data_IF_418704877516
#
_entry.id   IF_418704877516
#
_cell.length_a   1.000
_cell.length_b   1.000
_cell.length_c   1.000
_cell.angle_alpha   90.00
_cell.angle_beta   90.00
_cell.angle_gamma   90.00
#
_symmetry.space_group_name_H-M   'P 1'
#
loop_
_entity.id
_entity.type
_entity.pdbx_description
1 polymer ?
#
# COMPACT_ATOMS: atom_id res chain seq x y z
N UNK A 1 15.95 54.02 20.29
CA UNK A 1 15.58 54.26 21.46
C UNK A 1 14.20 54.01 21.69
N UNK A 2 13.73 53.17 22.57
CA UNK A 2 12.56 53.04 23.60
C UNK A 2 12.51 51.78 23.76
N UNK A 3 13.23 51.18 24.84
CA UNK A 3 13.04 50.11 25.84
C UNK A 3 11.44 49.84 26.34
N UNK A 4 10.68 49.14 26.06
CA UNK A 4 9.99 48.74 27.05
C UNK A 4 9.93 47.35 27.91
N UNK A 5 9.97 47.36 29.42
CA UNK A 5 10.89 46.15 29.96
C UNK A 5 9.22 45.82 31.14
N UNK A 6 9.42 44.24 31.55
CA UNK A 6 8.14 43.53 33.03
C UNK A 6 7.14 43.57 32.82
N UNK A 7 6.58 42.54 33.06
CA UNK A 7 6.98 41.88 34.61
C UNK A 7 6.18 40.42 34.32
N UNK A 8 7.00 39.96 35.58
CA UNK A 8 7.04 38.56 35.83
C UNK A 8 5.72 38.92 37.14
N UNK A 9 5.25 37.92 37.50
CA UNK A 9 4.33 37.86 38.61
C UNK A 9 4.61 36.13 38.70
N UNK A 10 5.36 35.94 40.02
CA UNK A 10 5.40 34.38 40.78
C UNK A 10 4.40 34.60 41.87
N UNK A 11 3.20 33.94 42.22
CA UNK A 11 2.69 33.44 43.17
C UNK A 11 2.56 32.24 44.01
N UNK A 12 3.16 31.92 44.91
CA UNK A 12 3.88 30.88 45.68
C UNK A 12 2.82 30.48 47.15
N UNK A 13 2.85 29.04 47.21
CA UNK A 13 2.48 27.75 48.15
C UNK A 13 1.51 28.86 48.94
N UNK A 14 0.63 28.06 49.79
CA UNK A 14 0.11 27.58 51.62
C UNK A 14 -0.09 25.87 51.42
N UNK A 15 0.67 25.50 52.59
CA UNK A 15 1.11 23.72 52.74
C UNK A 15 -0.10 24.55 54.27
N UNK A 16 -0.96 23.35 54.74
CA UNK A 16 -1.28 23.01 55.97
C UNK A 16 -1.93 21.21 55.74
N UNK A 17 -1.91 20.40 56.21
CA UNK A 17 -0.76 19.98 57.31
C UNK A 17 -1.81 18.99 58.47
N UNK A 18 -1.90 17.67 58.78
CA UNK A 18 -2.02 16.95 59.69
C UNK A 18 -3.54 16.09 59.57
N UNK A 19 -3.88 15.23 59.56
CA UNK A 19 -3.38 13.68 60.73
C UNK A 19 -4.31 13.21 61.13
N UNK A 20 -4.56 12.00 61.19
CA UNK A 20 -5.11 11.34 62.43
C UNK A 20 -5.27 9.66 61.64
N UNK A 21 -4.32 9.04 62.15
CA UNK A 21 -4.55 7.46 62.22
C UNK A 21 -5.62 7.09 62.84
N UNK A 22 -6.03 5.79 62.57
CA UNK A 22 -7.26 4.75 63.31
C UNK A 22 -7.32 3.60 62.41
N UNK A 23 -6.59 2.57 63.06
CA UNK A 23 -7.03 1.01 62.84
C UNK A 23 -8.42 0.59 62.49
N UNK A 24 -8.55 -0.38 61.10
CA UNK A 24 -9.51 -1.59 61.06
C UNK A 24 -9.23 -2.31 60.57
N UNK A 25 -9.43 -3.71 60.87
CA UNK A 25 -9.26 -4.62 60.61
C UNK A 25 -9.86 -5.18 59.11
N UNK A 26 -9.20 -6.14 58.37
CA UNK A 26 -9.74 -6.42 57.58
C UNK A 26 -10.99 -7.61 57.25
N UNK A 27 -11.86 -7.07 56.58
CA UNK A 27 -13.17 -7.70 56.34
C UNK A 27 -13.03 -8.68 55.06
N UNK A 28 -13.28 -10.23 55.56
CA UNK A 28 -13.62 -10.76 54.53
C UNK A 28 -14.29 -10.56 53.44
N UNK A 29 -13.86 -10.12 52.12
CA UNK A 29 -14.41 -10.45 51.24
C UNK A 29 -14.19 -11.80 49.87
N UNK A 30 -15.36 -12.31 49.73
CA UNK A 30 -15.75 -13.74 49.52
C UNK A 30 -15.38 -13.28 47.77
N UNK A 31 -14.50 -14.38 47.28
CA UNK A 31 -14.09 -14.00 46.07
C UNK A 31 -15.18 -14.94 45.11
N UNK A 32 -15.82 -14.20 44.69
CA UNK A 32 -17.22 -14.55 43.61
C UNK A 32 -16.32 -14.14 42.27
N UNK A 33 -15.88 -14.88 41.49
CA UNK A 33 -15.09 -15.87 39.91
C UNK A 33 -16.15 -15.30 39.59
N UNK A 34 -16.28 -13.92 38.78
CA UNK A 34 -17.37 -13.32 37.51
C UNK A 34 -16.25 -13.76 36.60
N UNK A 35 -17.09 -15.46 36.05
CA UNK A 35 -16.08 -15.94 34.63
C UNK A 35 -16.75 -15.29 33.48
N UNK A 36 -16.21 -13.82 33.15
CA UNK A 36 -16.31 -12.67 32.01
C UNK A 36 -15.94 -13.70 30.73
N UNK A 37 -17.11 -14.91 30.47
CA UNK A 37 -17.20 -14.88 28.97
C UNK A 37 -17.32 -13.76 28.40
N UNK A 38 -16.29 -13.24 27.70
CA UNK A 38 -16.47 -12.14 26.55
C UNK A 38 -15.98 -13.08 25.79
N UNK A 39 -16.23 -13.38 24.70
CA UNK A 39 -16.25 -13.46 23.11
C UNK A 39 -16.01 -12.06 22.55
N UNK A 40 -14.99 -11.54 22.51
CA UNK A 40 -14.31 -10.48 21.89
C UNK A 40 -14.50 -11.23 20.42
N UNK A 41 -15.97 -10.66 20.02
CA UNK A 41 -15.91 -11.25 18.10
C UNK A 41 -14.75 -10.85 17.51
N UNK A 42 -14.15 -11.51 17.24
CA UNK A 42 -12.91 -10.49 16.27
C UNK A 42 -13.90 -9.54 15.30
N UNK A 43 -13.45 -8.63 14.93
CA UNK A 43 -13.95 -7.58 14.02
C UNK A 43 -13.17 -8.20 12.90
N UNK A 44 -14.70 -8.46 11.89
CA UNK A 44 -14.22 -9.22 10.28
C UNK A 44 -13.27 -8.51 10.17
N UNK A 45 -12.67 -9.34 9.45
CA UNK A 45 -11.46 -8.42 8.19
C UNK A 45 -11.49 -9.19 7.30
N UNK A 46 -11.45 -8.71 6.44
CA UNK A 46 -11.04 -9.12 4.65
C UNK A 46 -10.05 -9.85 3.89
N UNK A 47 -9.91 -10.50 3.73
CA UNK A 47 -8.75 -11.24 3.14
C UNK A 47 -8.53 -11.82 1.97
N UNK A 48 -8.32 -13.06 1.42
CA UNK A 48 -8.01 -13.15 0.02
C UNK A 48 -8.75 -14.90 -0.42
N UNK A 49 -9.43 -15.34 1.09
CA UNK A 49 -9.81 -16.53 1.09
C UNK A 49 -11.21 -16.74 1.80
N UNK A 50 -11.43 -17.03 3.18
CA UNK A 50 -13.13 -16.61 3.67
C UNK A 50 -13.97 -15.52 3.17
N UNK A 51 -13.50 -14.29 3.45
CA UNK A 51 -13.90 -12.99 3.20
C UNK A 51 -12.87 -12.71 1.51
N UNK A 52 -12.66 -13.64 1.03
CA UNK A 52 -12.17 -12.88 -0.01
C UNK A 52 -12.98 -11.87 -1.02
N UNK A 53 -12.74 -11.72 -2.20
CA UNK A 53 -12.78 -10.71 -3.14
C UNK A 53 -14.48 -10.91 -3.67
N UNK A 54 -15.19 -11.80 -3.50
CA UNK A 54 -16.29 -11.94 -3.59
C UNK A 54 -17.60 -10.89 -2.44
N UNK A 55 -16.60 -11.66 -1.24
CA UNK A 55 -17.39 -10.65 0.20
C UNK A 55 -16.51 -8.98 0.27
N UNK A 56 -15.67 -8.64 -0.36
CA UNK A 56 -15.73 -6.88 -0.34
C UNK A 56 -16.82 -6.10 -0.49
N UNK A 57 -17.47 -6.32 -0.65
CA UNK A 57 -18.51 -5.10 -0.44
C UNK A 57 -19.40 -5.07 0.43
N UNK A 58 -19.23 -6.49 1.70
CA UNK A 58 -19.43 -6.03 2.55
C UNK A 58 -18.28 -5.20 3.67
N UNK A 59 -17.22 -5.21 3.18
CA UNK A 59 -16.19 -3.95 4.20
C UNK A 59 -16.39 -2.55 3.62
N UNK A 60 -16.93 -2.74 2.12
CA UNK A 60 -16.20 -1.31 0.97
C UNK A 60 -17.53 -1.66 0.24
N UNK A 61 -18.82 -1.01 0.38
CA UNK A 61 -20.13 -1.07 -0.71
C UNK A 61 -19.25 -0.69 -2.23
N UNK A 62 -18.39 0.18 -2.54
CA UNK A 62 -17.55 0.19 -3.68
C UNK A 62 -16.99 -0.76 -4.47
N UNK A 63 -16.69 -1.43 -3.47
CA UNK A 63 -15.91 -3.24 -3.85
C UNK A 63 -17.09 -3.95 -4.97
N UNK A 64 -17.70 -4.01 -4.74
CA UNK A 64 -19.19 -4.16 -4.96
C UNK A 64 -19.43 -3.38 -6.04
N UNK A 65 -19.64 -2.11 -6.05
CA UNK A 65 -21.09 -1.14 -6.99
C UNK A 65 -20.55 0.06 -7.90
N UNK A 66 -18.84 0.03 -7.39
CA UNK A 66 -17.80 0.74 -7.89
C UNK A 66 -17.86 0.54 -9.79
N UNK A 67 -18.21 1.22 -10.41
CA UNK A 67 -17.88 1.22 -11.84
C UNK A 67 -16.38 1.15 -12.39
N UNK A 68 -15.53 1.45 -12.05
CA UNK A 68 -14.33 2.00 -12.57
C UNK A 68 -13.47 1.16 -11.71
N UNK A 69 -13.49 -0.04 -11.43
CA UNK A 69 -13.00 -0.70 -10.21
C UNK A 69 -11.12 -1.66 -11.42
N UNK A 70 -10.57 -1.69 -10.65
CA UNK A 70 -9.63 -2.52 -10.38
C UNK A 70 -8.93 -3.64 -10.30
N UNK A 71 -8.20 -4.92 -10.82
CA UNK A 71 -7.65 -4.33 -11.94
C UNK A 71 -8.60 -4.92 -13.09
N UNK A 72 -8.07 -4.51 -14.05
CA UNK A 72 -8.59 -4.80 -15.53
C UNK A 72 -7.69 -5.78 -16.52
N UNK A 73 -8.38 -6.31 -17.55
CA UNK A 73 -8.03 -7.10 -18.83
C UNK A 73 -7.13 -6.24 -20.00
N UNK A 74 -6.43 -5.84 -20.25
CA UNK A 74 -5.70 -4.85 -21.08
C UNK A 74 -5.56 -5.76 -22.53
N UNK A 75 -6.21 -5.27 -23.62
CA UNK A 75 -6.27 -6.13 -24.89
C UNK A 75 -5.48 -4.85 -25.48
N UNK A 76 -4.25 -5.13 -26.01
CA UNK A 76 -3.24 -3.99 -26.75
C UNK A 76 -4.12 -3.59 -28.04
N UNK A 77 -4.87 -4.47 -28.95
CA UNK A 77 -5.32 -4.21 -30.44
C UNK A 77 -6.75 -3.20 -29.67
N UNK A 78 -7.00 -2.72 -28.39
CA UNK A 78 -8.35 -1.89 -28.22
C UNK A 78 -8.03 -1.09 -27.72
N UNK A 79 -6.67 -0.87 -27.37
CA UNK A 79 -5.84 0.24 -26.96
C UNK A 79 -6.11 1.91 -27.38
N UNK A 80 -5.99 2.80 -27.29
CA UNK A 80 -5.77 4.32 -27.77
C UNK A 80 -4.31 4.99 -27.63
N UNK A 81 -3.92 5.67 -28.44
CA UNK A 81 -2.91 6.21 -28.35
C UNK A 81 -3.29 7.78 -27.51
N UNK A 82 -2.24 7.57 -26.85
CA UNK A 82 -2.08 8.31 -25.76
C UNK A 82 -1.86 10.25 -26.12
N UNK A 83 -2.95 10.58 -25.53
CA UNK A 83 -1.68 12.26 -25.87
C UNK A 83 -1.27 12.36 -24.76
N UNK A 84 -0.39 13.02 -25.03
CA UNK A 84 0.84 13.85 -24.55
C UNK A 84 0.99 14.34 -23.31
N UNK A 85 -0.20 14.78 -23.36
CA UNK A 85 -0.61 15.66 -21.20
C UNK A 85 -0.56 14.65 -20.67
N UNK A 86 -0.61 13.03 -20.61
CA UNK A 86 -0.39 12.58 -19.76
C UNK A 86 1.08 11.49 -19.50
N UNK A 87 2.07 12.42 -19.81
CA UNK A 87 3.25 11.83 -20.43
C UNK A 87 3.72 11.33 -18.28
N UNK A 88 3.79 10.44 -18.25
CA UNK A 88 4.68 9.80 -16.99
C UNK A 88 6.49 9.99 -16.68
N UNK A 89 7.00 10.76 -15.64
CA UNK A 89 8.36 11.46 -15.51
C UNK A 89 8.87 10.69 -14.52
N UNK A 90 9.31 9.44 -14.44
CA UNK A 90 9.70 8.89 -12.81
C UNK A 90 11.06 9.16 -12.19
N UNK A 91 11.07 9.68 -10.81
CA UNK A 91 12.01 10.43 -10.42
C UNK A 91 12.25 9.51 -8.78
N UNK A 92 12.55 7.78 -9.37
CA UNK A 92 12.79 7.21 -7.90
C UNK A 92 14.25 6.79 -7.57
N UNK A 93 15.42 7.50 -8.10
CA UNK A 93 16.52 7.25 -7.54
C UNK A 93 16.80 8.34 -6.27
N UNK A 94 16.49 7.54 -5.42
CA UNK A 94 16.35 7.77 -3.60
C UNK A 94 16.45 6.54 -2.73
N UNK A 95 18.04 6.46 -3.14
CA UNK A 95 18.77 5.29 -2.49
C UNK A 95 18.52 5.33 -0.59
N UNK A 96 17.45 5.15 0.33
CA UNK A 96 17.61 5.09 1.56
C UNK A 96 16.61 3.81 2.63
N UNK A 97 16.83 4.15 3.65
CA UNK A 97 15.99 2.78 4.44
C UNK A 97 14.92 3.03 4.28
N UNK A 98 14.60 1.32 4.66
CA UNK A 98 12.90 1.57 4.21
C UNK A 98 12.43 0.19 5.31
N UNK A 99 11.35 0.13 5.45
CA UNK A 99 10.94 -0.92 6.22
C UNK A 99 10.11 -1.51 5.68
N UNK A 100 10.24 -2.82 5.74
CA UNK A 100 9.59 -4.16 4.72
C UNK A 100 8.75 -5.37 5.78
N UNK A 101 7.78 -4.96 5.49
CA UNK A 101 6.39 -5.89 6.82
C UNK A 101 5.85 -6.26 6.09
N UNK A 102 5.19 -7.70 6.79
CA UNK A 102 3.95 -8.40 5.97
C UNK A 102 2.74 -8.00 6.69
N UNK A 103 1.81 -7.50 5.94
CA UNK A 103 0.59 -6.51 6.35
C UNK A 103 -0.85 -7.48 6.81
N UNK A 104 -0.33 -8.57 6.29
CA UNK A 104 -1.70 -10.02 6.32
C UNK A 104 -2.16 -9.83 4.97
N UNK A 105 -1.75 -9.05 3.89
CA UNK A 105 -2.33 -8.92 2.62
C UNK A 105 -1.11 -9.26 1.44
N UNK A 106 0.07 -8.51 1.40
CA UNK A 106 1.42 -8.16 1.18
C UNK A 106 2.02 -7.80 1.45
N UNK A 107 3.39 -8.53 1.06
CA UNK A 107 4.86 -7.71 1.64
C UNK A 107 4.93 -6.37 0.88
N UNK A 108 5.03 -5.14 1.87
CA UNK A 108 4.66 -3.93 1.81
C UNK A 108 6.16 -3.56 2.60
N UNK A 109 6.77 -2.52 1.20
CA UNK A 109 7.66 -1.83 1.44
C UNK A 109 7.78 -0.72 1.50
N UNK A 110 8.18 0.37 2.68
CA UNK A 110 7.71 1.76 2.99
C UNK A 110 8.90 2.34 3.37
N UNK A 111 9.79 3.27 2.08
CA UNK A 111 11.24 3.87 1.95
C UNK A 111 10.64 5.51 3.07
N UNK A 112 11.52 4.99 3.64
CA UNK A 112 11.62 6.47 4.59
C UNK A 112 11.63 8.16 3.62
N UNK A 113 13.00 8.17 2.35
CA UNK A 113 12.52 8.93 1.63
C UNK A 113 12.23 8.18 0.25
N UNK A 114 11.02 8.18 -0.22
CA UNK A 114 10.54 7.50 -1.38
C UNK A 114 11.29 8.36 -2.32
N UNK A 115 10.94 8.26 -3.92
CA UNK A 115 11.00 9.01 -5.12
C UNK A 115 9.74 9.59 -5.66
N UNK A 116 9.71 9.74 -6.35
CA UNK A 116 8.17 10.59 -6.87
C UNK A 116 8.04 10.40 -8.31
N UNK A 117 6.72 10.85 -8.85
CA UNK A 117 6.50 10.54 -10.43
C UNK A 117 5.58 11.91 -10.95
N UNK A 118 5.82 12.16 -11.98
CA UNK A 118 5.09 13.92 -12.96
C UNK A 118 4.66 13.23 -13.40
N UNK A 119 2.84 13.83 -13.02
CA UNK A 119 1.83 13.08 -13.99
C UNK A 119 1.21 14.76 -14.71
N UNK A 120 1.69 15.04 -15.66
CA UNK A 120 0.37 16.48 -15.63
C UNK A 120 1.27 18.09 -15.15
N UNK A 121 2.57 17.52 -15.10
CA UNK A 121 3.34 18.40 -14.60
C UNK A 121 2.83 18.42 -12.71
N UNK A 122 2.34 17.32 -12.32
CA UNK A 122 1.81 17.67 -10.95
C UNK A 122 2.98 17.02 -10.24
N UNK A 123 3.43 16.89 -8.89
CA UNK A 123 4.31 15.43 -8.55
C UNK A 123 3.75 14.74 -7.07
N UNK A 124 3.82 13.29 -7.79
CA UNK A 124 3.44 12.17 -6.75
C UNK A 124 4.61 11.52 -5.90
N UNK A 125 3.89 11.32 -4.92
CA UNK A 125 5.74 11.21 -3.74
C UNK A 125 5.13 9.60 -3.72
N UNK A 126 6.31 8.70 -3.46
CA UNK A 126 6.07 7.25 -2.96
C UNK A 126 6.22 7.11 -1.75
N UNK A 127 4.71 6.71 -1.83
CA UNK A 127 4.09 6.51 -0.18
C UNK A 127 4.84 5.28 0.38
N UNK A 128 4.83 3.90 -1.21
CA UNK A 128 5.47 2.60 -0.43
C UNK A 128 5.02 1.74 -1.56
N UNK A 129 5.73 0.26 -1.60
CA UNK A 129 5.59 -0.52 -2.82
C UNK A 129 5.09 -1.93 -2.39
N UNK A 130 4.57 -3.12 -3.12
CA UNK A 130 3.81 -4.16 -2.74
C UNK A 130 4.27 -5.06 -3.71
N UNK A 131 3.86 -6.43 -3.58
CA UNK A 131 3.43 -7.18 -4.45
C UNK A 131 2.86 -8.21 -4.27
N UNK A 132 1.94 -8.90 -5.62
CA UNK A 132 1.53 -9.79 -5.83
C UNK A 132 2.23 -11.26 -6.21
N UNK A 133 1.63 -12.05 -5.80
CA UNK A 133 2.29 -13.44 -6.57
C UNK A 133 1.69 -14.17 -7.68
N UNK A 134 0.97 -13.67 -8.50
CA UNK A 134 0.47 -13.30 -9.45
C UNK A 134 0.18 -12.39 -10.36
N UNK A 135 0.28 -11.34 -11.49
CA UNK A 135 -0.31 -10.02 -11.67
C UNK A 135 -1.56 -9.89 -11.46
N UNK A 136 -1.76 -8.76 -11.04
CA UNK A 136 -3.63 -8.71 -10.67
C UNK A 136 -3.95 -8.31 -12.03
N UNK A 137 -3.59 -7.87 -12.69
CA UNK A 137 -4.16 -7.44 -14.32
C UNK A 137 -3.58 -8.26 -14.89
N UNK A 138 -4.21 -8.38 -16.11
CA UNK A 138 -3.91 -9.06 -17.43
C UNK A 138 -3.33 -8.64 -18.64
N UNK A 139 -3.04 -9.04 -19.59
CA UNK A 139 -2.50 -8.37 -20.88
C UNK A 139 -3.12 -9.67 -21.99
N UNK A 140 -3.84 -9.56 -22.70
CA UNK A 140 -4.89 -10.52 -23.38
C UNK A 140 -5.11 -12.01 -22.64
N UNK A 141 -5.68 -11.39 -21.52
CA UNK A 141 -6.09 -13.09 -20.57
C UNK A 141 -5.17 -13.26 -19.68
N UNK A 142 -3.47 -13.12 -20.00
CA UNK A 142 -2.40 -13.72 -19.32
C UNK A 142 -1.95 -12.95 -18.16
N UNK A 143 -1.70 -13.50 -16.85
CA UNK A 143 -1.36 -13.08 -16.38
C UNK A 143 0.31 -12.94 -16.40
N UNK A 144 1.00 -11.94 -15.72
CA UNK A 144 1.90 -12.00 -15.26
C UNK A 144 3.08 -12.70 -13.88
N UNK A 145 4.04 -13.82 -13.80
CA UNK A 145 4.25 -14.25 -12.46
C UNK A 145 4.59 -13.89 -11.37
N UNK A 146 4.64 -12.28 -11.20
CA UNK A 146 4.12 -11.54 -9.88
C UNK A 146 4.29 -10.19 -10.95
N UNK A 147 3.78 -9.20 -9.34
CA UNK A 147 3.77 -7.89 -10.11
C UNK A 147 3.79 -7.04 -8.78
N UNK A 148 5.12 -5.73 -8.81
CA UNK A 148 4.76 -4.94 -8.13
C UNK A 148 4.14 -3.80 -8.27
N UNK A 149 3.69 -3.07 -7.46
CA UNK A 149 2.51 -1.88 -7.20
C UNK A 149 3.21 -0.68 -6.86
N UNK A 150 3.75 0.00 -7.28
CA UNK A 150 4.32 1.43 -6.83
C UNK A 150 3.25 2.43 -6.40
N UNK A 151 2.92 2.91 -4.96
CA UNK A 151 1.79 3.39 -4.78
C UNK A 151 2.47 5.03 -4.82
N UNK A 152 2.47 5.80 -5.08
CA UNK A 152 2.08 7.30 -5.16
C UNK A 152 1.26 8.17 -4.93
N UNK A 153 1.38 9.40 -3.93
CA UNK A 153 -0.42 10.54 -4.31
C UNK A 153 0.81 11.63 -4.24
N UNK A 154 -0.57 12.24 -4.48
CA UNK A 154 -0.44 14.05 -5.04
C UNK A 154 -0.27 14.55 -3.47
N UNK A 155 0.78 14.93 -2.91
CA UNK A 155 0.53 15.94 -1.90
C UNK A 155 -0.66 16.94 -1.27
N UNK A 156 -1.28 17.39 -2.56
CA UNK A 156 -1.76 18.28 -1.93
C UNK A 156 -3.13 18.06 -2.24
N UNK A 157 -3.62 17.27 -3.15
CA UNK A 157 -5.28 16.82 -3.83
C UNK A 157 -5.49 15.16 -3.02
N UNK A 158 -4.11 14.76 -2.53
CA UNK A 158 -4.68 13.17 -2.33
C UNK A 158 -4.67 12.35 -3.39
N UNK A 159 -4.67 12.31 -4.26
CA UNK A 159 -5.06 11.98 -5.73
C UNK A 159 -3.81 10.57 -5.83
N UNK A 160 -4.13 9.61 -5.93
CA UNK A 160 -3.44 8.24 -6.15
C UNK A 160 -3.15 8.05 -7.26
N UNK A 161 -1.73 7.48 -7.73
CA UNK A 161 -1.44 6.94 -9.10
C UNK A 161 -0.56 5.86 -8.66
N UNK A 162 -0.57 4.64 -9.06
CA UNK A 162 0.00 3.34 -9.21
C UNK A 162 0.77 3.22 -10.59
N UNK A 163 2.46 2.89 -10.26
CA UNK A 163 2.85 2.45 -11.04
C UNK A 163 2.85 0.46 -11.03
N UNK A 164 2.71 0.32 -11.74
CA UNK A 164 2.80 -1.51 -12.47
C UNK A 164 3.37 -2.03 -13.12
N UNK A 165 4.88 -3.32 -12.24
CA UNK A 165 5.65 -3.47 -12.80
C UNK A 165 5.76 -4.95 -12.56
N UNK A 166 5.56 -5.17 -13.79
CA UNK A 166 5.26 -6.61 -14.07
C UNK A 166 6.78 -7.63 -14.00
N UNK A 167 6.70 -9.20 -13.65
CA UNK A 167 7.69 -9.83 -13.43
C UNK A 167 7.44 -11.22 -14.26
N UNK A 168 8.08 -11.46 -14.52
CA UNK A 168 8.38 -12.86 -15.59
C UNK A 168 8.98 -13.69 -14.84
N UNK A 169 9.55 -15.00 -15.47
CA UNK A 169 10.72 -16.01 -14.80
C UNK A 169 11.86 -15.67 -15.91
N UNK A 170 12.71 -15.41 -15.00
CA UNK A 170 14.11 -15.23 -15.29
C UNK A 170 14.87 -15.18 -14.87
N UNK A 171 16.35 -13.88 -15.23
CA UNK A 171 17.39 -13.48 -14.14
C UNK A 171 17.21 -13.24 -12.30
N UNK A 172 17.69 -13.96 -11.94
CA UNK A 172 17.33 -13.38 -10.73
C UNK A 172 17.33 -11.38 -10.04
N UNK A 173 16.61 -10.95 -9.40
CA UNK A 173 15.78 -9.78 -9.06
C UNK A 173 16.99 -9.00 -7.78
N UNK A 174 17.69 -9.09 -7.53
CA UNK A 174 18.28 -7.84 -6.60
C UNK A 174 17.68 -7.56 -5.71
N UNK A 175 16.35 -6.65 -6.13
CA UNK A 175 15.96 -5.98 -4.86
C UNK A 175 14.84 -6.98 -4.37
N UNK A 176 14.19 -8.01 -5.10
CA UNK A 176 13.16 -9.25 -4.38
C UNK A 176 14.04 -9.60 -3.67
N UNK A 177 15.21 -10.34 -3.93
CA UNK A 177 15.92 -10.93 -2.78
C UNK A 177 16.12 -9.72 -1.31
N UNK A 178 16.51 -8.82 -1.70
CA UNK A 178 16.39 -7.63 -0.36
C UNK A 178 14.99 -7.52 0.24
N UNK A 179 13.80 -7.38 -0.43
CA UNK A 179 12.83 -7.22 0.35
C UNK A 179 12.41 -8.48 0.66
N UNK A 180 12.33 -9.83 0.28
CA UNK A 180 11.95 -11.67 0.72
C UNK A 180 12.59 -11.46 1.93
N UNK A 181 13.79 -11.33 1.85
CA UNK A 181 15.26 -12.01 2.98
C UNK A 181 14.68 -11.02 4.09
N UNK A 182 14.28 -9.29 4.32
CA UNK A 182 14.35 -9.12 5.20
C UNK A 182 12.88 -8.65 5.43
N UNK A 183 12.13 -9.06 5.01
CA UNK A 183 10.46 -9.06 6.05
C UNK A 183 10.61 -8.93 7.55
N UNK A 184 10.20 -7.71 8.16
CA UNK A 184 9.88 -7.71 9.97
C UNK A 184 11.25 -6.83 10.00
N UNK A 185 12.31 -6.41 8.96
CA UNK A 185 13.32 -5.60 9.42
C UNK A 185 13.09 -3.93 8.54
N UNK A 186 14.16 -3.09 8.70
CA UNK A 186 14.71 -1.85 7.78
C UNK A 186 16.15 -2.00 7.28
N UNK A 187 16.03 -1.93 6.05
CA UNK A 187 16.98 -2.30 4.92
C UNK A 187 17.09 -0.99 4.07
N UNK A 188 18.62 -0.70 3.42
CA UNK A 188 19.02 0.23 2.85
C UNK A 188 18.49 -0.26 1.01
N UNK A 189 17.42 0.12 0.56
CA UNK A 189 16.95 -0.39 -0.86
C UNK A 189 16.64 1.13 -1.71
N UNK A 190 16.66 0.58 -2.93
CA UNK A 190 16.64 1.71 -3.87
C UNK A 190 15.58 1.71 -4.80
N UNK A 191 14.09 2.22 -4.80
CA UNK A 191 13.06 1.85 -5.45
C UNK A 191 12.95 1.73 -7.20
N UNK A 192 14.24 2.53 -7.80
CA UNK A 192 14.49 2.37 -9.28
C UNK A 192 14.84 1.35 -9.21
N UNK A 193 15.80 0.25 -8.55
CA UNK A 193 15.71 -0.88 -9.04
C UNK A 193 14.64 -2.10 -9.13
N UNK A 194 13.36 -1.53 -9.02
CA UNK A 194 12.09 -2.10 -9.40
C UNK A 194 11.99 -1.75 -10.81
N UNK A 195 12.28 -0.56 -11.40
CA UNK A 195 11.97 -0.29 -12.56
C UNK A 195 12.64 -1.14 -14.15
N UNK A 196 12.13 -1.40 -14.94
CA UNK A 196 12.79 -1.87 -16.19
C UNK A 196 13.70 -0.69 -16.87
N UNK A 197 15.04 -1.55 -17.70
CA UNK A 197 15.58 -0.44 -18.33
C UNK A 197 14.77 0.25 -19.11
N UNK A 198 13.60 -0.27 -19.76
CA UNK A 198 12.46 0.79 -20.88
C UNK A 198 11.57 1.11 -19.81
N UNK A 199 11.04 2.20 -18.88
CA UNK A 199 10.20 2.32 -18.18
C UNK A 199 9.45 3.77 -19.09
N UNK A 200 9.77 3.61 -20.25
CA UNK A 200 9.02 5.14 -21.19
C UNK A 200 7.44 4.28 -21.66
N UNK A 201 7.29 2.84 -21.60
CA UNK A 201 6.61 2.31 -22.45
C UNK A 201 5.14 2.13 -21.85
N UNK A 202 4.03 2.66 -21.71
CA UNK A 202 2.70 1.84 -20.71
C UNK A 202 1.52 2.16 -21.30
N UNK A 203 0.52 1.16 -20.17
CA UNK A 203 -0.85 1.21 -20.79
C UNK A 203 -0.99 2.45 -19.30
N UNK A 204 -2.16 3.48 -19.84
CA UNK A 204 -2.64 4.10 -18.79
C UNK A 204 -4.28 3.85 -18.76
N UNK A 205 -4.61 3.78 -17.23
CA UNK A 205 -5.55 4.11 -17.39
C UNK A 205 -6.31 4.83 -15.91
N UNK A 206 -7.82 4.73 -15.49
CA UNK A 206 -8.44 5.77 -14.50
C UNK A 206 -9.16 4.33 -13.97
N UNK A 207 -8.58 3.45 -12.46
CA UNK A 207 -9.35 2.41 -12.11
C UNK A 207 -9.45 2.97 -10.39
N UNK A 208 -9.11 1.77 -9.79
CA UNK A 208 -9.35 2.16 -8.06
C UNK A 208 -7.95 1.35 -7.70
N UNK A 209 -8.17 1.67 -6.14
CA UNK A 209 -7.92 0.44 -5.55
C UNK A 209 -8.20 -0.87 -5.64
N UNK A 210 -7.26 -1.96 -5.91
CA UNK A 210 -7.12 -3.68 -5.84
C UNK A 210 -7.65 -4.44 -5.03
N UNK A 211 -7.67 -3.54 -3.43
CA UNK A 211 -8.24 -3.81 -2.08
C UNK A 211 -8.78 -2.49 -1.92
N UNK A 212 -10.32 -3.61 -0.46
CA UNK A 212 -10.90 -2.87 0.28
C UNK A 212 -10.48 -1.20 0.89
N UNK A 213 -10.80 -0.13 0.76
CA UNK A 213 -12.11 0.39 0.40
C UNK A 213 -11.96 0.22 -0.86
N UNK A 214 -11.40 -0.27 -1.95
CA UNK A 214 -11.52 -0.21 -3.74
C UNK A 214 -11.48 1.33 -4.21
N UNK A 215 -11.30 2.61 -3.12
CA UNK A 215 -11.96 3.61 -4.31
C UNK A 215 -10.72 3.99 -5.33
N UNK A 216 -12.21 4.74 -6.14
CA UNK A 216 -11.44 4.72 -7.65
C UNK A 216 -11.12 6.23 -7.67
N UNK A 217 -10.95 6.64 -8.86
CA UNK A 217 -10.18 7.97 -9.26
C UNK A 217 -8.46 7.78 -8.94
N UNK A 218 -8.05 6.37 -8.79
CA UNK A 218 -6.45 6.16 -9.08
C UNK A 218 -5.75 5.85 -10.24
N UNK A 219 -4.75 6.76 -10.40
CA UNK A 219 -4.09 6.71 -12.04
C UNK A 219 -3.68 5.50 -11.99
N UNK A 220 -3.64 3.92 -13.09
CA UNK A 220 -2.35 3.51 -13.32
C UNK A 220 -1.61 3.91 -14.84
N UNK A 221 -0.43 3.24 -14.38
CA UNK A 221 0.57 3.11 -15.25
C UNK A 221 1.41 1.56 -15.42
N UNK A 222 0.70 1.20 -16.48
CA UNK A 222 1.27 -0.04 -16.44
C UNK A 222 2.64 -0.38 -17.14
N UNK A 223 3.50 -1.03 -17.04
CA UNK A 223 5.07 -0.64 -17.55
C UNK A 223 4.79 -1.62 -18.64
N UNK A 224 5.22 -1.87 -19.89
CA UNK A 224 4.80 -2.57 -21.09
C UNK A 224 6.14 -3.92 -21.07
N UNK A 225 7.29 -3.34 -20.46
CA UNK A 225 8.53 -4.27 -20.36
C UNK A 225 8.62 -4.92 -18.89
N UNK A 226 8.65 -5.87 -18.96
CA UNK A 226 8.83 -6.22 -17.60
C UNK A 226 10.20 -6.89 -17.03
N UNK A 227 10.51 -6.89 -15.87
CA UNK A 227 11.24 -7.30 -15.49
C UNK A 227 11.65 -8.63 -14.99
N UNK A 228 12.74 -9.12 -14.52
CA UNK A 228 12.65 -11.09 -14.23
C UNK A 228 12.94 -11.25 -12.85
N UNK A 229 12.22 -12.31 -12.40
CA UNK A 229 12.81 -12.61 -11.19
C UNK A 229 12.94 -14.57 -11.59
N UNK A 230 13.79 -14.85 -10.88
CA UNK A 230 14.33 -16.16 -10.56
C UNK A 230 12.98 -17.06 -10.03
N UNK A 231 13.02 -18.52 -10.68
CA UNK A 231 11.60 -20.02 -9.80
C UNK A 231 11.87 -19.16 -8.44
N UNK A 232 13.20 -19.48 -7.87
CA UNK A 232 13.24 -19.62 -5.97
C UNK A 232 12.50 -18.05 -5.81
N UNK A 233 13.05 -17.42 -6.59
CA UNK A 233 12.33 -16.19 -6.00
C UNK A 233 10.75 -15.52 -6.30
N UNK A 234 9.93 -16.43 -7.43
CA UNK A 234 8.98 -16.57 -7.01
C UNK A 234 8.09 -17.09 -6.51
N UNK A 235 8.81 -18.65 -6.55
CA UNK A 235 7.92 -19.76 -5.25
C UNK A 235 8.24 -19.56 -3.72
N UNK A 236 9.89 -18.38 -3.88
CA UNK A 236 10.00 -17.91 -2.00
C UNK A 236 8.14 -17.24 -1.84
N UNK A 237 8.19 -15.98 -2.63
CA UNK A 237 7.15 -15.06 -2.63
C UNK A 237 6.12 -15.61 -1.99
N UNK A 238 5.54 -16.82 -3.17
CA UNK A 238 4.65 -17.58 -3.31
C UNK A 238 4.56 -18.33 -1.95
N UNK A 239 5.66 -18.53 -0.75
CA UNK A 239 5.27 -19.20 0.55
C UNK A 239 4.70 -18.15 1.20
N UNK A 240 4.73 -16.84 1.30
CA UNK A 240 4.29 -16.13 1.86
C UNK A 240 2.53 -15.67 1.28
N UNK A 241 2.11 -15.73 0.48
CA UNK A 241 1.43 -15.40 -0.33
C UNK A 241 0.99 -16.49 -1.55
N UNK A 242 -0.21 -17.29 -1.67
CA UNK A 242 -0.44 -18.16 -2.87
C UNK A 242 -1.13 -17.27 -3.97
N UNK A 243 -2.43 -16.68 -3.37
CA UNK A 243 -3.37 -16.20 -4.63
C UNK A 243 -3.64 -14.85 -3.52
N UNK A 244 -2.71 -13.91 -3.53
CA UNK A 244 -3.29 -12.58 -3.17
C UNK A 244 -3.52 -11.33 -4.23
N UNK A 245 -4.14 -11.66 -5.28
CA UNK A 245 -4.25 -11.15 -6.39
C UNK A 245 -5.82 -11.43 -6.45
N UNK A 246 -6.85 -9.83 -6.54
CA UNK A 246 -8.19 -9.82 -6.86
C UNK A 246 -8.52 -10.00 -8.45
N UNK A 247 -9.52 -10.78 -9.10
CA UNK A 247 -10.21 -11.21 -10.10
C UNK A 247 -10.19 -9.92 -10.59
N UNK A 248 -9.87 -9.70 -11.86
CA UNK A 248 -10.05 -8.85 -13.32
C UNK A 248 -11.63 -8.04 -13.21
N UNK A 249 -11.85 -7.01 -13.18
CA UNK A 249 -13.31 -6.44 -13.06
C UNK A 249 -13.24 -5.71 -14.34
N UNK A 250 -14.48 -5.53 -15.03
CA UNK A 250 -15.14 -4.91 -16.20
C UNK A 250 -14.74 -3.56 -16.44
N UNK A 251 -14.16 -3.26 -17.37
CA UNK A 251 -13.89 -2.12 -18.05
C UNK A 251 -14.68 -1.08 -18.08
N UNK A 252 -16.34 -1.29 -18.33
CA UNK A 252 -17.18 -0.42 -18.49
C UNK A 252 -16.59 0.48 -19.63
N UNK A 253 -17.31 2.06 -19.28
CA UNK A 253 -17.07 3.19 -20.59
C UNK A 253 -15.66 3.35 -20.86
N UNK A 254 -14.50 2.77 -19.74
CA UNK A 254 -13.07 3.21 -19.55
C UNK A 254 -12.45 3.04 -20.95
N UNK A 255 -11.79 3.83 -20.86
CA UNK A 255 -10.17 3.20 -21.98
C UNK A 255 -8.79 3.40 -21.67
N UNK A 256 -8.11 2.43 -21.89
CA UNK A 256 -7.16 2.25 -21.72
C UNK A 256 -5.92 2.66 -23.09
N UNK A 257 -5.27 3.55 -22.48
CA UNK A 257 -4.43 4.33 -23.35
C UNK A 257 -3.05 3.86 -23.75
N UNK A 258 -2.37 4.00 -24.17
CA UNK A 258 -0.95 3.60 -24.43
C UNK A 258 0.02 4.43 -25.23
N UNK A 259 0.80 5.16 -24.43
CA UNK A 259 1.93 5.92 -25.41
C UNK A 259 3.30 4.73 -25.94
#
# INVERSE_FOLDING_TARGET
MKKTVIAMSAVALLLVGCGHTEDAKPAHVSNTEHKASGDAAHAKHWNYSENGPSHWDEFSRTCGTGQHQSPINIIPGKTMSMNHDYDLSMHEDVSGMASIIDNGHSIKVTPEHGGSITLHGETFNLLQFHFHGKSEHTVDGKRYDMVAHMVHQNPETKQLAVVAVFFTEGEKSAILDSVIDNVGKSVKLDPQDLLPADDAHYYHYVGSLTTPPCSENVQWYLLKTPKTASTEQIEHFRKFYVDNERPVQELHDRVVEVN
#
